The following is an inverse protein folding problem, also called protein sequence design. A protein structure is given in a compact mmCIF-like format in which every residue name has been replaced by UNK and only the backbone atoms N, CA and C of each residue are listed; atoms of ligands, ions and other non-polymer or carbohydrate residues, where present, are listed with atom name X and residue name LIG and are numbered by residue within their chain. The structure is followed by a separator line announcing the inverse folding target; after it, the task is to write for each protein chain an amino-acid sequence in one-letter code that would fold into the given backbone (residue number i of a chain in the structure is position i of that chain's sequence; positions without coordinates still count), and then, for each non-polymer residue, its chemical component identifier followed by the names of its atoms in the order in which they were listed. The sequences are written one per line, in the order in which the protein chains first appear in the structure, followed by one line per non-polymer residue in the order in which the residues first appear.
data_IF_319496128572
#
_entry.id   IF_319496128572
#
_cell.length_a   1.000
_cell.length_b   1.000
_cell.length_c   1.000
_cell.angle_alpha   90.00
_cell.angle_beta   90.00
_cell.angle_gamma   90.00
#
_symmetry.space_group_name_H-M   'P 1'
#
loop_
_entity.id
_entity.type
_entity.pdbx_description
1 polymer ?
#
# COMPACT_ATOMS: atom_id res chain seq x y z
N UNK A 1 -18.62 12.22 -2.86
CA UNK A 1 -17.32 11.07 -2.43
C UNK A 1 -16.67 11.09 -2.95
N UNK A 2 -15.16 11.11 -2.39
CA UNK A 2 -13.84 11.56 -2.83
C UNK A 2 -13.73 10.38 -4.13
N UNK A 3 -13.57 11.00 -5.27
CA UNK A 3 -13.42 10.21 -6.41
C UNK A 3 -11.90 9.95 -6.60
N UNK A 4 -11.53 9.92 -5.34
CA UNK A 4 -9.89 9.06 -4.98
C UNK A 4 -9.38 7.81 -4.15
N UNK A 5 -8.70 7.21 -4.58
CA UNK A 5 -8.41 6.00 -4.08
C UNK A 5 -7.38 5.95 -2.51
N UNK A 6 -7.30 5.55 -1.62
CA UNK A 6 -6.22 5.66 -0.36
C UNK A 6 -4.86 5.13 -1.06
N UNK A 7 -3.83 5.64 -0.91
CA UNK A 7 -2.44 5.75 -0.85
C UNK A 7 -2.11 4.08 -0.21
N UNK A 8 -1.98 3.10 -0.52
CA UNK A 8 -1.34 2.10 0.59
C UNK A 8 -0.24 2.22 1.68
N UNK A 9 0.06 3.23 1.09
CA UNK A 9 1.93 3.72 2.32
C UNK A 9 0.92 4.80 3.04
N UNK A 10 -0.11 5.86 2.76
CA UNK A 10 -0.03 6.99 4.00
C UNK A 10 -1.92 6.76 4.25
N UNK A 11 -2.19 6.22 3.17
CA UNK A 11 -3.68 6.14 3.47
C UNK A 11 -4.63 7.12 3.08
N UNK A 12 -3.99 8.22 2.49
CA UNK A 12 -4.97 9.58 2.38
C UNK A 12 -5.32 9.09 0.68
N UNK A 13 -6.03 9.83 0.31
CA UNK A 13 -7.20 9.28 -0.96
C UNK A 13 -6.83 10.13 -1.64
N UNK A 14 -5.39 10.04 -2.17
CA UNK A 14 -4.82 11.07 -3.71
C UNK A 14 -4.69 10.20 -4.70
N UNK A 15 -4.77 8.64 -5.04
CA UNK A 15 -4.80 8.33 -5.89
C UNK A 15 -6.14 8.13 -6.90
N UNK A 16 -5.84 8.24 -8.61
CA UNK A 16 -7.25 8.19 -9.38
C UNK A 16 -7.69 7.15 -9.50
N UNK A 17 -6.99 5.59 -9.29
CA UNK A 17 -7.40 4.43 -9.56
C UNK A 17 -7.13 3.65 -7.89
N UNK A 18 -7.52 2.65 -7.91
CA UNK A 18 -7.45 1.36 -7.18
C UNK A 18 -7.21 0.58 -7.47
N UNK A 19 -4.90 0.63 -7.28
CA UNK A 19 -4.11 -0.47 -7.38
C UNK A 19 -3.63 -0.15 -9.07
N UNK A 20 -2.47 -0.28 -8.70
CA UNK A 20 -1.68 -0.41 -9.88
C UNK A 20 -1.77 1.33 -10.97
N UNK A 21 -2.06 2.24 -10.42
CA UNK A 21 -2.12 3.38 -11.06
C UNK A 21 -0.84 3.73 -12.06
N UNK A 22 -0.12 3.30 -11.00
CA UNK A 22 1.51 3.72 -11.21
C UNK A 22 1.72 5.30 -10.73
N UNK A 23 0.65 5.93 -9.91
CA UNK A 23 1.03 7.15 -9.91
C UNK A 23 1.47 7.43 -8.73
N UNK A 24 2.20 8.44 -8.10
CA UNK A 24 3.45 8.90 -7.25
C UNK A 24 2.47 9.88 -5.93
N UNK A 25 2.19 8.77 -5.09
CA UNK A 25 1.54 9.93 -4.00
C UNK A 25 2.28 11.10 -3.36
N UNK A 26 1.58 12.61 -3.71
CA UNK A 26 2.38 13.73 -3.32
C UNK A 26 2.65 13.53 -1.70
N UNK A 27 2.24 12.80 -1.07
CA UNK A 27 1.79 13.14 0.40
C UNK A 27 3.03 12.40 0.90
N UNK A 28 3.36 11.07 0.40
CA UNK A 28 4.61 10.10 0.86
C UNK A 28 5.41 9.86 -0.08
N UNK A 29 5.54 10.27 -1.44
CA UNK A 29 5.99 9.94 -2.60
C UNK A 29 6.05 8.26 -2.56
N UNK A 30 5.31 7.24 -1.65
CA UNK A 30 4.89 6.23 -2.66
C UNK A 30 4.26 5.91 -4.22
N UNK A 31 5.29 5.04 -4.95
CA UNK A 31 4.87 4.56 -6.39
C UNK A 31 3.49 3.64 -6.18
N UNK A 32 2.65 3.66 -6.83
CA UNK A 32 1.12 2.64 -6.64
C UNK A 32 1.46 1.69 -7.90
N UNK A 33 1.90 0.44 -7.73
CA UNK A 33 2.38 -0.51 -7.53
C UNK A 33 1.41 -1.57 -7.58
N UNK A 34 0.48 -2.36 -8.38
CA UNK A 34 -0.15 -3.69 -7.70
C UNK A 34 0.65 -4.65 -7.79
N UNK A 35 2.09 -4.85 -8.12
CA UNK A 35 2.77 -5.89 -7.62
C UNK A 35 3.24 -6.14 -5.67
N UNK A 36 3.23 -4.59 -5.16
CA UNK A 36 3.53 -4.34 -3.52
C UNK A 36 2.47 -4.92 -2.72
N UNK A 37 0.92 -4.82 -3.26
CA UNK A 37 0.37 -5.04 -2.96
C UNK A 37 0.35 -6.58 -2.48
N UNK A 38 0.68 -7.46 -3.44
CA UNK A 38 0.59 -9.05 -3.31
C UNK A 38 1.64 -9.29 -2.59
N UNK A 39 2.95 -8.58 -2.49
CA UNK A 39 3.94 -8.67 -1.71
C UNK A 39 4.75 -7.75 -1.06
N UNK A 40 4.15 -7.34 -0.31
CA UNK A 40 4.37 -5.96 0.83
C UNK A 40 5.50 -6.11 1.50
N UNK A 41 6.08 -7.28 1.88
CA UNK A 41 7.65 -7.68 2.39
C UNK A 41 8.70 -7.85 0.89
N UNK A 42 8.50 -7.71 -0.12
CA UNK A 42 9.99 -7.29 -0.91
C UNK A 42 10.46 -5.84 -1.39
N UNK A 43 10.95 -5.74 -1.51
CA UNK A 43 12.14 -4.56 -1.89
C UNK A 43 12.76 -4.98 -3.02
N UNK A 44 13.21 -3.85 -3.53
CA UNK A 44 14.07 -3.41 -5.05
C UNK A 44 12.87 -3.07 -6.49
N UNK A 45 12.26 -2.56 -6.06
CA UNK A 45 11.25 -2.34 -7.50
C UNK A 45 11.49 -0.49 -7.67
N UNK A 46 10.18 -0.50 -8.03
CA UNK A 46 9.90 1.30 -8.41
C UNK A 46 10.07 2.04 -7.08
N UNK A 47 9.88 1.06 -5.89
CA UNK A 47 10.48 1.71 -4.51
C UNK A 47 11.20 1.55 -4.25
N UNK A 48 12.37 2.03 -3.24
CA UNK A 48 13.48 1.34 -2.72
C UNK A 48 13.04 1.24 -1.48
N UNK A 49 11.92 0.93 -0.60
CA UNK A 49 12.00 0.45 0.10
C UNK A 49 10.44 -0.55 0.14
N UNK A 50 10.46 -1.59 1.64
CA UNK A 50 9.09 -2.48 1.42
C UNK A 50 7.72 -1.41 1.70
N UNK A 51 7.09 -2.21 1.06
CA UNK A 51 5.59 -0.71 1.45
C UNK A 51 5.23 -1.09 3.24
N UNK A 52 5.59 -2.04 4.09
CA UNK A 52 5.40 -2.56 5.45
C UNK A 52 6.79 -1.57 6.10
N UNK A 53 7.52 -1.13 5.22
CA UNK A 53 8.54 -0.21 5.59
C UNK A 53 8.65 1.51 5.81
N UNK A 54 7.94 1.16 4.07
CA UNK A 54 7.71 2.89 3.89
C UNK A 54 6.01 3.35 4.85
N UNK A 55 5.35 2.27 4.95
CA UNK A 55 3.73 2.55 5.92
C UNK A 55 4.86 3.02 7.56
N UNK A 56 5.20 2.22 8.15
CA UNK A 56 6.45 2.98 9.07
C UNK A 56 6.67 4.15 8.90
N UNK A 57 7.51 4.73 8.15
CA UNK A 57 8.38 5.67 7.54
C UNK A 57 7.67 6.86 7.63
N UNK A 58 6.05 6.67 7.12
CA UNK A 58 5.61 7.53 7.02
C UNK A 58 4.96 8.10 8.36
N UNK A 59 4.84 6.85 9.29
CA UNK A 59 4.13 7.01 10.93
C UNK A 59 5.26 7.96 11.53
N UNK A 60 6.32 7.34 11.66
CA UNK A 60 7.33 8.14 12.37
C UNK A 60 8.19 9.25 11.58
N UNK A 61 8.30 10.01 10.08
CA UNK A 61 8.78 11.09 10.08
C UNK A 61 7.50 11.79 8.28
N UNK A 62 6.63 10.84 8.05
CA UNK A 62 5.69 11.63 6.94
C UNK A 62 6.42 11.50 5.82
N UNK A 63 6.93 10.46 5.27
CA UNK A 63 7.29 10.13 3.84
C UNK A 63 7.68 8.53 3.40
N UNK A 64 7.71 8.18 2.43
CA UNK A 64 7.86 6.82 2.57
C UNK A 64 9.05 6.34 2.72
N UNK A 65 10.36 6.93 2.48
CA UNK A 65 11.95 7.13 2.76
C UNK A 65 12.38 8.57 3.22
N UNK A 66 13.56 7.77 3.70
CA UNK A 66 14.50 9.39 3.91
C UNK A 66 14.40 10.29 3.06
N UNK A 67 14.91 9.71 1.56
CA UNK A 67 15.16 10.67 0.62
C UNK A 67 13.69 11.40 0.24
N UNK A 68 12.47 10.53 0.52
CA UNK A 68 11.28 11.56 -0.48
C UNK A 68 11.06 12.60 0.51
N UNK A 69 11.11 12.60 1.90
CA UNK A 69 11.07 13.72 2.64
C UNK A 69 11.33 15.18 2.10
N UNK A 70 12.11 15.01 1.26
CA UNK A 70 12.38 16.29 0.75
C UNK A 70 11.49 17.12 -0.77
N UNK A 71 10.68 16.06 -1.08
CA UNK A 71 9.42 16.17 -2.11
C UNK A 71 8.04 15.80 -0.99
N UNK A 72 7.85 15.75 -0.68
CA UNK A 72 6.59 15.58 -0.10
C UNK A 72 5.97 16.37 0.65
N UNK A 73 4.81 16.47 0.39
CA UNK A 73 3.87 17.83 1.36
C UNK A 73 2.82 17.04 2.04
N UNK A 74 2.18 17.92 3.31
CA UNK A 74 1.00 17.71 3.57
C UNK A 74 -0.09 17.34 3.03
N UNK A 75 -0.98 16.20 3.62
CA UNK A 75 -2.40 15.97 2.73
C UNK A 75 -2.75 17.32 2.69
N UNK A 76 -3.79 17.42 1.42
CA UNK A 76 -5.27 18.80 1.80
C UNK A 76 -6.02 18.16 2.55
N UNK A 77 -7.27 19.45 2.78
CA UNK A 77 -8.56 19.11 3.15
C UNK A 77 -9.28 18.44 2.58
N UNK A 78 -8.87 18.29 1.10
CA UNK A 78 -9.59 17.37 0.46
C UNK A 78 -9.10 15.89 -0.18
N UNK A 79 -8.17 15.64 0.90
CA UNK A 79 -7.25 14.55 0.76
C UNK A 79 -7.51 13.70 2.20
N UNK A 80 -8.77 13.21 2.72
CA UNK A 80 -9.08 12.76 4.02
C UNK A 80 -7.77 11.30 3.95
N UNK A 81 -7.91 10.98 5.12
CA UNK A 81 -7.64 9.40 5.15
C UNK A 81 -8.70 8.54 5.09
N UNK A 82 -8.33 7.77 4.81
CA UNK A 82 -9.31 6.63 4.43
C UNK A 82 -10.02 6.05 5.58
N UNK A 83 -11.00 5.91 6.12
CA UNK A 83 -11.68 5.55 7.31
C UNK A 83 -11.53 4.04 7.08
N UNK A 84 -11.51 3.29 6.28
CA UNK A 84 -11.24 1.47 6.37
C UNK A 84 -9.85 0.96 6.44
N UNK A 85 -8.74 2.43 5.58
CA UNK A 85 -7.39 1.89 5.57
C UNK A 85 -6.70 2.05 6.84
N UNK A 86 -5.76 0.62 7.30
CA UNK A 86 -4.92 0.74 7.79
C UNK A 86 -3.35 -0.11 7.49
N UNK A 87 -2.43 0.52 8.48
CA UNK A 87 -0.97 -0.72 8.29
C UNK A 87 -1.47 -1.81 8.17
N UNK A 88 -0.24 -2.37 7.37
CA UNK A 88 0.20 -3.55 7.41
C UNK A 88 0.09 -4.47 8.87
N UNK A 89 -0.80 -5.36 9.22
CA UNK A 89 -0.08 -5.79 10.78
C UNK A 89 -0.05 -7.76 10.34
N UNK A 90 1.00 -8.10 10.34
CA UNK A 90 1.89 -9.30 9.76
C UNK A 90 1.04 -10.88 11.04
N UNK A 91 0.49 -9.78 12.28
CA UNK A 91 -0.48 -11.00 13.25
C UNK A 91 -1.77 -10.83 12.91
N UNK A 92 -2.21 -10.56 11.63
CA UNK A 92 -3.43 -10.79 11.11
C UNK A 92 -3.57 -10.59 9.52
N UNK A 93 -2.17 -10.45 8.67
CA UNK A 93 -2.37 -9.71 7.36
C UNK A 93 -1.84 -10.92 7.02
N UNK A 94 -1.73 -12.17 6.00
CA UNK A 94 -0.75 -13.49 5.23
C UNK A 94 -1.01 -12.61 3.72
N UNK A 95 0.65 -12.23 3.83
CA UNK A 95 0.41 -12.33 2.35
C UNK A 95 1.64 -14.01 1.73
N UNK A 96 1.23 -13.45 0.46
CA UNK A 96 2.09 -14.31 -0.53
C UNK A 96 4.07 -14.44 -0.24
N UNK A 97 4.54 -15.63 -0.40
CA UNK A 97 6.17 -14.99 -0.16
C UNK A 97 6.39 -15.22 -2.00
N UNK A 98 7.27 -14.04 -2.55
CA UNK A 98 7.69 -13.80 -3.60
C UNK A 98 7.97 -15.09 -4.11
N UNK A 99 8.80 -15.65 -3.57
CA UNK A 99 10.01 -16.82 -3.59
C UNK A 99 9.14 -18.53 -3.41
N UNK A 100 7.94 -18.09 -3.74
CA UNK A 100 7.61 -19.30 -3.79
C UNK A 100 6.93 -19.42 -4.89
N UNK A 101 7.06 -21.36 -5.50
CA UNK A 101 7.26 -21.69 -6.98
C UNK A 101 5.60 -21.89 -7.05
N UNK A 102 4.54 -21.88 -6.39
CA UNK A 102 3.06 -21.95 -6.59
C UNK A 102 2.12 -20.93 -6.10
N UNK A 103 2.47 -19.71 -6.82
CA UNK A 103 2.05 -18.54 -6.63
C UNK A 103 0.65 -18.99 -7.22
N UNK A 104 -0.42 -18.24 -6.66
CA UNK A 104 -1.65 -18.22 -6.86
C UNK A 104 -1.45 -17.13 -8.27
N UNK A 105 -2.79 -17.37 -8.84
CA UNK A 105 -3.38 -16.78 -10.12
C UNK A 105 -3.92 -15.64 -9.84
N UNK A 106 -3.72 -14.10 -10.29
CA UNK A 106 -4.02 -12.74 -10.29
C UNK A 106 -5.61 -12.69 -10.05
N UNK A 107 -6.12 -12.71 -9.35
CA UNK A 107 -7.70 -12.31 -9.07
C UNK A 107 -7.98 -11.19 -10.07
N UNK A 108 -9.66 -11.28 -10.84
CA UNK A 108 -9.91 -10.19 -11.82
C UNK A 108 -10.49 -9.02 -11.25
N UNK A 109 -10.80 -8.87 -9.62
CA UNK A 109 -11.07 -7.79 -8.75
C UNK A 109 -9.59 -7.53 -8.37
N UNK A 110 -9.05 -6.80 -8.66
CA UNK A 110 -7.70 -6.02 -7.78
C UNK A 110 -8.24 -5.64 -6.22
N UNK A 111 -9.56 -5.73 -5.84
CA UNK A 111 -9.62 -4.84 -4.95
C UNK A 111 -9.41 -5.89 -3.68
N UNK A 112 -9.36 -7.28 -3.80
CA UNK A 112 -9.27 -8.32 -2.83
C UNK A 112 -7.98 -7.90 -2.40
N UNK A 113 -6.79 -7.37 -2.96
CA UNK A 113 -5.50 -7.19 -2.49
C UNK A 113 -5.51 -6.08 -1.93
N UNK A 114 -6.32 -5.21 -1.23
CA UNK A 114 -6.29 -4.46 -0.06
C UNK A 114 -6.53 -5.04 1.30
N UNK A 115 -5.43 -4.98 1.91
CA UNK A 115 -5.37 -5.92 3.33
C UNK A 115 -5.98 -5.40 3.86
N UNK A 116 -6.46 -4.01 4.41
CA UNK A 116 -7.75 -3.27 5.35
C UNK A 116 -8.87 -3.52 4.38
N UNK A 117 -9.44 -3.91 3.88
CA UNK A 117 -10.88 -4.30 3.07
C UNK A 117 -11.42 -5.46 3.79
N UNK A 118 -12.74 -5.49 4.33
CA UNK A 118 -13.63 -6.91 4.44
C UNK A 118 -12.60 -8.26 3.65
N UNK A 119 -12.83 -7.89 2.32
CA UNK A 119 -12.64 -8.83 0.99
C UNK A 119 -11.33 -9.27 1.24
N UNK A 120 -10.07 -8.93 1.39
CA UNK A 120 -8.85 -8.97 1.40
C UNK A 120 -8.62 -10.57 1.15
N UNK A 121 -8.21 -11.06 0.21
CA UNK A 121 -7.88 -12.66 -0.24
C UNK A 121 -7.24 -13.95 0.37
N UNK A 122 -6.76 -13.42 1.48
CA UNK A 122 -5.84 -14.07 2.15
C UNK A 122 -6.31 -13.80 3.82
N UNK A 123 -7.51 -12.87 4.16
CA UNK A 123 -7.34 -12.51 5.38
C UNK A 123 -7.56 -13.91 6.51
N UNK A 124 -8.00 -15.24 5.72
CA UNK A 124 -8.21 -16.02 6.43
C UNK A 124 -7.63 -17.43 6.86
N UNK A 125 -5.97 -16.86 6.04
CA UNK A 125 -4.78 -17.70 6.00
C UNK A 125 -3.96 -17.31 7.22
N UNK A 126 -3.45 -18.49 8.07
CA UNK A 126 -2.31 -18.18 9.14
C UNK A 126 -1.42 -16.89 8.70
N UNK A 127 -1.43 -16.19 9.58
CA UNK A 127 -0.13 -15.19 9.49
C UNK A 127 1.22 -16.60 9.70
N UNK A 128 2.03 -16.52 8.71
CA UNK A 128 3.16 -17.32 8.24
C UNK A 128 4.58 -16.29 9.41
#
# INVERSE_FOLDING_TARGET
MSDRYPCPCCGHSVLGELLGSYEICPVCLWEDDRVLFRWPTRGGGVNKVYLIEAQRNYQDFGACDEHAHRFVRPPAEDEPLDPAWRSIDLTRDSFEDWAAEDSAPWPDDSSVLCWWLPTFWRRDHSAS
#
